data_IF_548811229418
#
_entry.id   IF_548811229418
#
_cell.length_a   1.000
_cell.length_b   1.000
_cell.length_c   1.000
_cell.angle_alpha   90.00
_cell.angle_beta   90.00
_cell.angle_gamma   90.00
#
_symmetry.space_group_name_H-M   'P 1'
#
loop_
_entity.id
_entity.type
_entity.pdbx_description
1 polymer ?
#
# COMPACT_ATOMS: atom_id res chain seq x y z
N UNK A 1 0.30 0.80 9.06
CA UNK A 1 0.85 1.46 8.27
C UNK A 1 0.37 2.77 7.83
N UNK A 2 -0.28 3.23 8.00
CA UNK A 2 -1.09 4.58 7.49
C UNK A 2 -0.24 5.86 8.72
N UNK A 3 0.35 5.11 9.72
CA UNK A 3 1.11 6.01 10.60
C UNK A 3 2.29 6.65 9.75
N UNK A 4 2.95 5.45 9.72
CA UNK A 4 4.33 5.51 8.55
C UNK A 4 4.52 6.08 7.29
N UNK A 5 2.91 5.88 6.43
CA UNK A 5 2.71 6.88 5.41
C UNK A 5 2.93 7.97 5.72
N UNK A 6 2.08 8.59 6.95
CA UNK A 6 2.05 10.32 7.06
C UNK A 6 3.42 10.49 7.39
N UNK A 7 4.12 10.00 7.87
CA UNK A 7 5.31 9.90 8.66
C UNK A 7 6.30 10.38 7.28
N UNK A 8 6.55 9.21 6.35
CA UNK A 8 6.98 9.40 5.53
C UNK A 8 6.71 10.51 4.22
N UNK A 9 5.51 10.42 4.28
CA UNK A 9 4.84 11.42 3.39
C UNK A 9 3.96 12.58 3.75
N UNK A 10 4.33 13.10 4.81
CA UNK A 10 3.43 14.01 5.52
C UNK A 10 2.08 15.23 4.74
N UNK A 11 2.52 15.05 3.17
CA UNK A 11 1.78 15.77 2.04
C UNK A 11 1.19 14.41 1.57
N UNK A 12 1.58 13.21 1.43
CA UNK A 12 0.93 12.37 0.72
C UNK A 12 -0.48 12.37 1.06
N UNK A 13 -1.33 11.61 -0.13
CA UNK A 13 -2.88 11.57 -0.17
C UNK A 13 -2.35 10.09 -0.24
N UNK A 14 -3.82 9.74 0.19
CA UNK A 14 -4.27 8.29 0.02
C UNK A 14 -6.06 8.28 -0.97
N UNK A 15 -6.12 8.28 -1.87
CA UNK A 15 -7.41 8.15 -2.27
C UNK A 15 -7.80 7.16 -2.87
N UNK A 16 -9.19 7.06 -2.70
CA UNK A 16 -9.89 5.40 -3.06
C UNK A 16 -10.57 5.76 -4.14
N UNK A 17 -10.82 5.57 -5.59
CA UNK A 17 -11.78 5.86 -6.44
C UNK A 17 -12.58 4.09 -6.52
N UNK A 18 -14.15 3.93 -6.66
CA UNK A 18 -15.04 3.80 -6.68
C UNK A 18 -14.62 3.53 -8.50
N UNK A 19 -14.26 2.23 -9.18
CA UNK A 19 -14.19 2.58 -10.77
C UNK A 19 -15.08 1.92 -11.71
N UNK A 20 -15.94 1.02 -10.92
CA UNK A 20 -17.02 0.04 -11.79
C UNK A 20 -17.46 -0.69 -10.43
N UNK A 21 -19.15 -1.09 -10.61
CA UNK A 21 -19.80 -2.29 -10.45
C UNK A 21 -20.35 -3.23 -11.25
N UNK A 22 -19.67 -4.40 -11.20
CA UNK A 22 -19.53 -5.32 -11.97
C UNK A 22 -19.78 -6.69 -11.82
N UNK A 23 -21.07 -7.46 -12.22
CA UNK A 23 -21.66 -8.80 -11.48
C UNK A 23 -21.33 -8.65 -9.73
N UNK A 24 -21.89 -7.94 -9.26
CA UNK A 24 -21.92 -8.05 -7.77
C UNK A 24 -20.11 -7.55 -7.08
N UNK A 25 -19.72 -7.37 -8.10
CA UNK A 25 -18.10 -6.99 -7.30
C UNK A 25 -18.41 -5.58 -7.64
N UNK A 26 -17.43 -4.87 -6.67
CA UNK A 26 -16.97 -3.25 -6.44
C UNK A 26 -15.49 -3.65 -6.28
N UNK A 27 -15.35 -2.65 -7.77
CA UNK A 27 -13.71 -2.27 -8.18
C UNK A 27 -13.48 -1.11 -7.30
N UNK A 28 -12.50 -1.54 -6.64
CA UNK A 28 -11.90 0.03 -6.30
C UNK A 28 -10.47 0.65 -6.58
N UNK A 29 -10.07 1.85 -6.96
CA UNK A 29 -8.57 1.62 -6.65
C UNK A 29 -8.28 2.51 -5.63
N UNK A 30 -7.16 2.60 -4.65
CA UNK A 30 -6.37 2.78 -4.26
C UNK A 30 -5.03 4.07 -4.76
N UNK A 31 -5.03 5.40 -4.92
CA UNK A 31 -3.88 5.47 -5.03
C UNK A 31 -2.83 6.39 -4.04
N UNK A 32 -1.85 6.15 -3.81
CA UNK A 32 -0.37 7.46 -3.38
C UNK A 32 -0.32 7.94 -4.07
N UNK A 33 -1.10 9.71 -3.78
CA UNK A 33 -0.08 10.78 -4.61
C UNK A 33 0.73 11.49 -2.98
N UNK A 34 1.96 12.15 -3.85
CA UNK A 34 2.31 12.83 -3.52
C UNK A 34 2.13 14.24 -4.46
N UNK A 35 1.77 15.59 -3.99
CA UNK A 35 1.61 16.43 -4.88
C UNK A 35 0.52 16.21 -5.71
N UNK A 36 1.09 15.82 -7.04
CA UNK A 36 0.37 15.97 -8.46
C UNK A 36 0.89 14.67 -9.07
N UNK A 37 1.95 13.90 -8.26
CA UNK A 37 2.18 12.81 -8.53
C UNK A 37 1.66 11.47 -7.85
N UNK A 38 1.40 10.57 -8.52
CA UNK A 38 0.95 9.24 -8.10
C UNK A 38 2.09 8.72 -8.18
N UNK A 39 2.15 7.75 -6.86
CA UNK A 39 3.76 7.02 -6.63
C UNK A 39 3.03 5.56 -6.86
N UNK A 40 1.71 5.19 -6.38
CA UNK A 40 1.85 3.89 -6.80
C UNK A 40 0.39 4.29 -6.86
N UNK A 41 -0.54 2.36 -6.85
CA UNK A 41 -1.51 2.01 -7.34
C UNK A 41 -1.83 0.88 -6.34
N UNK A 42 -3.15 0.59 -5.73
CA UNK A 42 -3.22 -0.55 -5.58
C UNK A 42 -4.63 -0.96 -6.07
N UNK A 43 -5.28 -2.16 -6.73
CA UNK A 43 -6.83 -2.66 -7.40
C UNK A 43 -7.22 -3.56 -6.71
N UNK A 44 -8.24 -3.44 -6.31
CA UNK A 44 -9.23 -5.08 -6.04
C UNK A 44 -10.74 -4.77 -6.58
N UNK A 45 -10.95 -5.72 -6.17
CA UNK A 45 -12.21 -6.19 -6.68
C UNK A 45 -13.25 -7.02 -5.30
N UNK A 46 -14.09 -6.71 -4.87
CA UNK A 46 -14.98 -7.33 -3.64
C UNK A 46 -16.24 -7.09 -3.80
N UNK A 47 -17.30 -8.19 -3.08
CA UNK A 47 -19.01 -7.92 -2.90
C UNK A 47 -19.06 -6.83 -2.13
N UNK A 48 -18.76 -6.01 -1.53
CA UNK A 48 -18.89 -5.25 -0.81
C UNK A 48 -17.88 -4.08 -1.05
N UNK A 49 -18.37 -2.79 -1.39
CA UNK A 49 -17.12 -1.32 -1.26
C UNK A 49 -16.11 -1.31 -0.46
N UNK A 50 -16.43 -1.37 0.98
CA UNK A 50 -15.75 -1.60 2.16
C UNK A 50 -14.63 -2.60 1.75
N UNK A 51 -14.86 -3.47 1.47
CA UNK A 51 -13.64 -5.03 1.44
C UNK A 51 -13.13 -4.78 -0.09
N UNK A 52 -13.56 -3.67 -1.24
CA UNK A 52 -13.05 -3.76 -2.19
C UNK A 52 -11.87 -2.61 -1.58
N UNK A 53 -12.38 -1.24 -0.99
CA UNK A 53 -11.31 -0.34 -0.61
C UNK A 53 -10.16 -1.01 0.37
N UNK A 54 -10.57 -1.93 1.14
CA UNK A 54 -9.75 -2.39 2.59
C UNK A 54 -8.21 -2.62 1.48
N UNK A 55 -9.12 -3.90 0.92
CA UNK A 55 -7.28 -4.84 -0.18
C UNK A 55 -7.06 -3.51 -0.84
N UNK A 56 -7.52 -2.75 -1.38
CA UNK A 56 -6.90 -1.88 -2.30
C UNK A 56 -5.84 -0.90 -1.79
N UNK A 57 -6.29 -0.75 -0.51
CA UNK A 57 -5.68 0.51 0.19
C UNK A 57 -4.26 -0.57 0.54
N UNK A 58 -4.76 -1.88 0.86
CA UNK A 58 -2.99 -2.74 1.81
C UNK A 58 -2.68 -3.13 0.11
N UNK A 59 -2.70 -3.22 -0.72
CA UNK A 59 -1.76 -3.56 -1.95
C UNK A 59 -1.36 -2.00 -2.39
N UNK A 60 -1.56 -1.17 -2.31
CA UNK A 60 -1.27 0.14 -2.37
C UNK A 60 -0.08 0.61 -1.65
N UNK A 61 -0.02 0.01 0.05
CA UNK A 61 0.68 0.62 1.07
C UNK A 61 1.82 -0.53 0.76
N UNK A 62 1.16 -1.81 0.52
CA UNK A 62 2.67 -3.10 0.32
C UNK A 62 3.42 -2.46 -1.06
N UNK A 63 2.86 -1.60 -1.80
CA UNK A 63 3.60 -1.47 -3.79
C UNK A 63 4.30 -0.52 -2.79
N UNK A 64 4.63 0.63 -1.77
CA UNK A 64 5.02 1.50 -1.89
C UNK A 64 6.47 1.33 -0.86
N UNK A 65 6.28 -0.32 -0.36
CA UNK A 65 7.33 -0.98 0.73
C UNK A 65 7.15 -0.86 1.99
N UNK A 66 5.75 -0.32 2.18
CA UNK A 66 5.58 0.07 3.84
C UNK A 66 5.10 -1.36 4.15
N UNK A 67 5.66 -2.58 4.00
CA UNK A 67 4.93 -4.08 5.04
C UNK A 67 5.08 -3.88 6.47
N UNK A 68 4.65 -4.34 6.98
CA UNK A 68 4.47 -4.91 8.62
C UNK A 68 5.46 -5.72 8.65
N UNK A 69 6.26 -5.86 8.15
CA UNK A 69 7.51 -7.53 7.87
C UNK A 69 8.67 -6.77 8.01
N UNK A 70 9.11 -5.31 8.16
CA UNK A 70 10.33 -4.93 8.57
C UNK A 70 10.80 -5.04 9.63
N UNK A 71 11.09 -6.60 10.14
CA UNK A 71 11.81 -7.15 11.47
C UNK A 71 12.56 -8.54 10.95
N UNK A 72 13.17 -8.26 9.51
CA UNK A 72 14.62 -9.73 9.57
C UNK A 72 15.88 -8.62 8.73
N UNK A 73 16.47 -8.53 9.92
CA UNK A 73 17.47 -7.72 9.55
C UNK A 73 18.63 -8.66 8.70
N UNK A 74 18.75 -8.61 7.49
CA UNK A 74 19.10 -9.39 6.78
C UNK A 74 21.06 -9.75 6.56
N UNK A 75 21.58 -8.34 7.62
CA UNK A 75 22.86 -8.27 8.20
C UNK A 75 23.55 -8.83 9.45
N UNK A 76 23.28 -9.71 10.30
CA UNK A 76 23.71 -10.31 10.98
C UNK A 76 24.66 -11.88 10.73
N UNK A 77 24.48 -12.47 9.80
CA UNK A 77 25.42 -13.73 9.22
C UNK A 77 26.19 -13.35 8.58
N UNK A 78 27.11 -12.12 8.40
CA UNK A 78 28.70 -11.94 7.74
C UNK A 78 30.09 -12.59 8.62
N UNK A 79 30.19 -13.79 8.77
CA UNK A 79 30.94 -14.70 9.17
C UNK A 79 32.49 -13.61 8.97
N UNK A 80 32.73 -12.36 8.20
CA UNK A 80 33.74 -12.33 7.50
C UNK A 80 34.83 -11.43 8.35
N UNK A 81 34.35 -11.12 9.62
CA UNK A 81 35.03 -9.61 10.51
C UNK A 81 35.55 -10.14 12.02
N UNK A 82 35.91 -11.55 11.76
CA UNK A 82 37.31 -12.49 12.58
C UNK A 82 38.39 -12.87 12.01
N UNK A 83 39.67 -12.03 11.59
CA UNK A 83 40.87 -12.25 11.13
C UNK A 83 41.40 -10.85 11.10
#
# INVERSE_FOLDING_TARGET
MFTQFRDRYPQGSLISDLLAIDHGQYIVRCSVKVEDTILVTGLAAAQTVELAEDQARLRALAALGMDSTKGIDQNKDNPRAKR
#
